data_IF_945355896780
#
_entry.id   IF_945355896780
#
_cell.length_a   1.000
_cell.length_b   1.000
_cell.length_c   1.000
_cell.angle_alpha   90.00
_cell.angle_beta   90.00
_cell.angle_gamma   90.00
#
_symmetry.space_group_name_H-M   'P 1'
#
loop_
_entity.id
_entity.type
_entity.pdbx_description
1 polymer ?
#
# COMPACT_ATOMS: atom_id res chain seq x y z
N UNK A 1 18.46 20.83 -8.40
CA UNK A 1 19.29 20.54 -7.16
C UNK A 1 19.52 18.92 -7.30
N UNK A 2 18.08 18.49 -6.89
CA UNK A 2 17.53 16.56 -6.59
C UNK A 2 18.55 15.87 -7.97
N UNK A 3 18.21 16.15 -9.12
CA UNK A 3 18.64 15.75 -10.15
C UNK A 3 20.77 15.11 -10.25
N UNK A 4 21.06 16.48 -9.95
CA UNK A 4 22.46 16.36 -9.58
C UNK A 4 22.75 15.78 -9.16
N UNK A 5 22.59 15.45 -7.21
CA UNK A 5 22.73 14.53 -6.10
C UNK A 5 22.53 13.49 -6.48
N UNK A 6 21.44 12.90 -7.49
CA UNK A 6 21.50 12.06 -7.95
C UNK A 6 22.37 11.05 -8.31
N UNK A 7 22.67 11.89 -9.78
CA UNK A 7 23.76 11.24 -11.03
C UNK A 7 25.04 11.41 -10.34
N UNK A 8 25.35 12.27 -9.09
CA UNK A 8 26.61 12.34 -8.47
C UNK A 8 26.46 10.56 -7.41
N UNK A 9 25.64 10.62 -6.73
CA UNK A 9 25.89 9.15 -6.21
C UNK A 9 25.78 8.23 -7.09
N UNK A 10 24.89 7.95 -8.01
CA UNK A 10 24.99 7.11 -8.73
C UNK A 10 26.27 6.58 -9.52
N UNK A 11 27.40 7.44 -9.76
CA UNK A 11 28.78 7.75 -10.32
C UNK A 11 29.37 7.53 -9.11
N UNK A 12 29.70 7.44 -7.61
CA UNK A 12 30.01 7.03 -6.29
C UNK A 12 29.70 5.74 -6.43
N UNK A 13 28.59 5.17 -6.22
CA UNK A 13 28.42 3.77 -6.59
C UNK A 13 28.90 2.97 -7.53
N UNK A 14 29.09 3.27 -8.65
CA UNK A 14 30.03 2.85 -9.65
C UNK A 14 30.86 2.61 -9.80
N UNK A 15 32.02 3.21 -9.42
CA UNK A 15 33.20 2.87 -8.89
C UNK A 15 33.62 2.01 -7.72
N UNK A 16 32.70 2.14 -6.77
CA UNK A 16 32.56 0.58 -5.80
C UNK A 16 32.23 -0.44 -6.40
N UNK A 17 33.49 -1.66 -6.21
CA UNK A 17 33.11 -2.82 -6.67
C UNK A 17 32.23 -4.19 -5.96
N UNK A 18 32.01 -3.69 -5.08
CA UNK A 18 30.68 -4.79 -4.75
C UNK A 18 29.08 -3.82 -5.22
N UNK A 19 29.15 -2.56 -5.19
CA UNK A 19 28.11 -1.71 -5.43
C UNK A 19 27.40 -1.73 -7.07
N UNK A 20 28.81 -2.25 -8.10
CA UNK A 20 28.29 -2.34 -9.10
C UNK A 20 27.32 -3.65 -9.23
N UNK A 21 26.09 -3.72 -9.80
CA UNK A 21 25.53 -4.45 -10.53
C UNK A 21 25.27 -4.63 -11.45
N UNK A 22 25.60 -5.69 -11.87
CA UNK A 22 26.00 -6.26 -13.41
C UNK A 22 24.45 -7.03 -14.48
N UNK A 23 23.45 -6.54 -13.49
CA UNK A 23 22.24 -7.46 -13.36
C UNK A 23 21.55 -6.51 -13.02
N UNK A 24 20.24 -6.47 -13.56
CA UNK A 24 18.87 -5.29 -12.90
C UNK A 24 18.68 -5.88 -11.55
N UNK A 25 18.40 -5.25 -10.75
CA UNK A 25 17.82 -6.17 -9.85
C UNK A 25 16.37 -6.52 -9.86
N UNK A 26 15.95 -8.10 -8.94
CA UNK A 26 14.88 -8.46 -8.99
C UNK A 26 13.32 -7.56 -8.70
N UNK A 27 13.79 -6.23 -8.46
CA UNK A 27 12.64 -5.16 -7.99
C UNK A 27 13.28 -4.00 -8.71
N UNK A 28 13.84 -3.58 -10.03
CA UNK A 28 13.92 -2.57 -10.59
C UNK A 28 13.00 -3.22 -11.94
N UNK A 29 12.63 -1.81 -12.31
CA UNK A 29 11.88 -1.70 -13.39
C UNK A 29 11.76 -2.29 -14.73
N UNK A 30 13.13 -2.38 -15.35
CA UNK A 30 14.17 -3.00 -16.16
C UNK A 30 13.43 -4.63 -16.13
N UNK A 31 13.78 -5.11 -14.46
CA UNK A 31 13.73 -6.66 -14.40
C UNK A 31 12.41 -6.98 -14.70
N UNK A 32 11.55 -6.19 -14.30
CA UNK A 32 9.90 -5.99 -14.78
C UNK A 32 9.50 -5.98 -16.18
N UNK A 33 10.04 -5.15 -16.51
CA UNK A 33 9.66 -4.83 -18.55
C UNK A 33 10.60 -5.87 -19.24
N UNK A 34 11.39 -6.01 -18.94
CA UNK A 34 11.60 -7.63 -19.52
C UNK A 34 10.73 -8.81 -19.65
N UNK A 35 10.15 -9.08 -18.52
CA UNK A 35 8.89 -9.95 -18.25
C UNK A 35 8.03 -9.90 -19.30
N UNK A 36 7.87 -10.91 -20.40
CA UNK A 36 6.88 -10.70 -21.35
C UNK A 36 5.55 -11.28 -21.23
N UNK A 37 5.29 -11.51 -20.28
CA UNK A 37 3.99 -11.53 -19.72
C UNK A 37 3.74 -11.42 -18.38
N UNK A 38 2.83 -10.49 -17.67
CA UNK A 38 2.77 -10.55 -16.28
C UNK A 38 1.89 -11.45 -15.73
N UNK A 39 2.71 -12.81 -15.04
CA UNK A 39 2.09 -14.06 -14.69
C UNK A 39 1.20 -13.89 -13.84
N UNK A 40 0.01 -14.15 -13.19
CA UNK A 40 -0.85 -13.56 -12.31
C UNK A 40 0.14 -13.94 -11.25
N UNK A 41 -0.11 -12.94 -10.15
CA UNK A 41 1.00 -13.92 -9.03
C UNK A 41 -0.23 -14.96 -8.00
N UNK A 42 -0.94 -15.95 -8.21
CA UNK A 42 -1.52 -16.19 -7.85
C UNK A 42 -0.22 -16.70 -6.27
N UNK A 43 -0.83 -16.09 -4.85
CA UNK A 43 0.23 -16.48 -4.21
C UNK A 43 -0.40 -17.24 -3.04
N UNK A 44 -1.75 -17.79 -3.66
CA UNK A 44 -2.02 -18.90 -3.01
C UNK A 44 -2.92 -20.34 -3.67
N UNK A 45 -2.23 -20.85 -4.35
CA UNK A 45 -2.67 -22.13 -5.29
C UNK A 45 -1.58 -23.36 -4.21
N UNK A 46 -2.72 -23.63 -3.21
CA UNK A 46 -2.00 -24.75 -2.58
C UNK A 46 -1.35 -25.84 -3.71
N UNK A 47 -0.13 -26.44 -3.64
CA UNK A 47 0.20 -27.08 -4.22
C UNK A 47 0.39 -28.86 -3.42
N UNK A 48 0.12 -28.32 -2.49
CA UNK A 48 -0.18 -29.65 -1.42
C UNK A 48 -1.56 -29.75 -0.77
N UNK A 49 -2.22 -30.80 -1.23
CA UNK A 49 -3.48 -31.21 -0.21
C UNK A 49 -3.38 -30.91 1.24
N UNK A 50 -4.26 -29.31 1.24
CA UNK A 50 -4.10 -28.93 2.50
C UNK A 50 -5.32 -29.23 3.36
N UNK A 51 -5.17 -30.14 4.42
CA UNK A 51 -5.93 -30.68 5.61
C UNK A 51 -7.12 -29.69 5.37
N UNK A 52 -8.58 -30.11 5.23
CA UNK A 52 -10.15 -29.62 5.37
C UNK A 52 -10.10 -28.22 6.65
N UNK A 53 -9.37 -28.73 7.74
CA UNK A 53 -9.75 -27.84 8.96
C UNK A 53 -8.70 -26.83 8.64
N UNK A 54 -7.96 -26.61 7.60
CA UNK A 54 -6.72 -25.59 7.14
C UNK A 54 -7.47 -24.52 6.30
N UNK A 55 -8.36 -25.24 5.31
CA UNK A 55 -8.99 -24.56 4.23
C UNK A 55 -10.16 -23.73 4.64
N UNK A 56 -11.03 -24.41 6.00
CA UNK A 56 -11.65 -23.39 6.75
C UNK A 56 -11.65 -22.22 7.36
N UNK A 57 -10.31 -22.58 7.36
CA UNK A 57 -9.70 -21.09 8.31
C UNK A 57 -9.22 -20.14 7.30
N UNK A 58 -8.76 -20.09 6.33
CA UNK A 58 -8.26 -19.66 5.09
C UNK A 58 -8.92 -19.30 4.17
N UNK A 59 -10.79 -19.96 4.02
CA UNK A 59 -11.51 -19.47 3.36
C UNK A 59 -12.23 -17.83 4.21
N UNK A 60 -12.07 -17.23 3.24
CA UNK A 60 -12.85 -15.96 3.59
C UNK A 60 -14.07 -16.25 4.23
N UNK A 61 -14.91 -16.17 5.77
CA UNK A 61 -15.73 -16.74 5.96
C UNK A 61 -16.95 -15.83 5.57
N UNK A 62 -18.17 -16.51 4.86
CA UNK A 62 -19.13 -15.65 4.50
C UNK A 62 -19.94 -14.53 5.08
N UNK A 63 -19.43 -14.85 6.79
CA UNK A 63 -20.16 -13.64 7.71
C UNK A 63 -19.18 -12.74 7.77
N UNK A 64 -17.98 -12.38 6.93
CA UNK A 64 -17.48 -10.79 6.99
C UNK A 64 -16.18 -11.59 7.86
N UNK A 65 -15.10 -10.80 7.61
CA UNK A 65 -13.41 -11.26 8.76
C UNK A 65 -14.12 -10.54 10.04
N UNK A 66 -13.95 -12.21 10.73
CA UNK A 66 -13.91 -11.21 12.20
C UNK A 66 -12.93 -10.80 12.56
N UNK A 67 -12.86 -9.48 13.04
CA UNK A 67 -11.63 -8.94 13.25
C UNK A 67 -11.59 -8.94 14.76
N UNK A 68 -10.20 -9.51 14.87
CA UNK A 68 -9.70 -10.58 16.52
C UNK A 68 -9.87 -8.98 17.37
N UNK A 69 -10.48 -9.60 18.69
CA UNK A 69 -10.80 -7.91 20.00
C UNK A 69 -9.66 -7.21 19.71
N UNK A 70 -7.99 -7.51 19.83
CA UNK A 70 -6.89 -6.68 20.02
C UNK A 70 -7.25 -5.90 18.85
N UNK A 71 -7.36 -6.10 17.84
CA UNK A 71 -7.18 -5.34 16.71
C UNK A 71 -8.13 -4.35 16.50
N UNK A 72 -9.07 -4.38 17.50
CA UNK A 72 -10.27 -3.43 17.43
C UNK A 72 -10.00 -1.97 17.41
N UNK A 73 -8.73 -1.42 19.03
CA UNK A 73 -8.82 -0.61 19.03
C UNK A 73 -7.74 0.38 18.47
N UNK A 74 -6.85 -0.93 17.51
CA UNK A 74 -5.70 -0.35 16.74
C UNK A 74 -6.47 0.15 15.68
N UNK A 75 -7.86 -0.14 15.05
CA UNK A 75 -8.36 -0.28 13.86
C UNK A 75 -8.82 1.25 14.13
N UNK A 76 -9.80 1.44 14.80
CA UNK A 76 -10.00 2.79 15.32
C UNK A 76 -8.87 4.17 15.62
N UNK A 77 -8.08 3.83 16.12
CA UNK A 77 -6.66 4.36 15.96
C UNK A 77 -6.28 5.12 14.53
N UNK A 78 -6.38 3.86 13.51
CA UNK A 78 -6.24 4.08 12.16
C UNK A 78 -7.20 4.93 11.23
N UNK A 79 -8.58 5.10 11.57
CA UNK A 79 -9.79 5.28 11.10
C UNK A 79 -9.54 6.80 11.69
N UNK A 80 -9.31 7.22 13.04
CA UNK A 80 -9.06 8.72 13.70
C UNK A 80 -8.10 9.47 12.63
N UNK A 81 -6.93 8.79 12.94
CA UNK A 81 -5.52 9.02 11.85
C UNK A 81 -5.85 9.60 10.31
N UNK A 82 -6.83 8.79 9.82
CA UNK A 82 -7.08 8.95 8.67
C UNK A 82 -7.92 9.64 8.67
N UNK A 83 -9.37 10.28 9.28
CA UNK A 83 -9.83 11.45 9.69
C UNK A 83 -8.99 13.15 10.46
N UNK A 84 -7.78 12.94 10.84
CA UNK A 84 -6.98 13.72 11.14
C UNK A 84 -6.04 14.28 9.89
N UNK A 85 -6.00 13.38 9.10
CA UNK A 85 -5.13 13.74 7.51
C UNK A 85 -5.71 14.34 7.19
N UNK A 86 -7.22 13.86 6.50
CA UNK A 86 -8.24 14.63 5.81
C UNK A 86 -8.53 15.81 5.98
N UNK A 87 -8.79 16.06 7.53
CA UNK A 87 -8.76 17.57 7.62
C UNK A 87 -7.54 18.74 7.22
N UNK A 88 -6.34 17.94 8.23
CA UNK A 88 -5.12 18.46 7.55
C UNK A 88 -4.93 19.36 6.42
N UNK A 89 -5.36 18.10 5.09
CA UNK A 89 -5.22 17.64 4.01
C UNK A 89 -6.71 18.84 3.47
N UNK A 90 -7.58 19.07 3.83
CA UNK A 90 -8.45 20.04 3.58
C UNK A 90 -7.81 21.62 3.73
N UNK A 91 -7.40 21.77 5.30
CA UNK A 91 -6.73 23.15 5.19
C UNK A 91 -5.90 23.84 4.59
N UNK A 92 -5.02 22.44 3.94
CA UNK A 92 -3.92 22.99 2.99
C UNK A 92 -4.34 23.42 2.01
N UNK A 93 -5.46 22.84 1.27
CA UNK A 93 -6.32 22.84 0.06
C UNK A 93 -6.24 24.57 0.51
N UNK A 94 -7.22 24.61 1.26
CA UNK A 94 -8.13 25.76 1.90
C UNK A 94 -7.12 27.43 1.38
N UNK A 95 -5.41 27.13 1.75
CA UNK A 95 -4.82 27.85 1.92
C UNK A 95 -4.47 27.90 0.52
N UNK A 96 -4.86 27.28 -0.52
CA UNK A 96 -3.93 27.20 -2.23
C UNK A 96 -5.18 27.59 -2.13
N UNK A 97 -6.50 27.71 -2.08
CA UNK A 97 -8.04 28.96 -2.64
C UNK A 97 -8.36 27.59 -3.39
N UNK A 98 -8.35 26.15 -2.86
CA UNK A 98 -8.95 25.18 -3.21
C UNK A 98 -10.06 24.32 -1.77
N UNK A 99 -11.48 24.49 -2.45
CA UNK A 99 -12.28 23.87 -1.39
C UNK A 99 -12.28 22.31 -1.77
N UNK A 100 -11.61 21.89 -0.83
CA UNK A 100 -11.37 20.12 -0.62
C UNK A 100 -12.73 19.31 0.21
N UNK A 101 -13.81 18.85 -0.20
CA UNK A 101 -14.51 17.86 0.32
C UNK A 101 -14.35 17.17 1.34
N UNK A 102 -14.49 17.43 2.95
CA UNK A 102 -13.89 16.55 3.84
C UNK A 102 -15.12 15.89 4.52
N UNK A 103 -14.80 14.61 5.28
CA UNK A 103 -15.56 14.17 6.24
C UNK A 103 -15.47 14.72 7.48
N UNK A 104 -16.63 14.45 8.15
CA UNK A 104 -16.68 15.26 9.78
C UNK A 104 -17.80 14.68 10.12
N UNK A 105 -18.75 14.57 11.26
CA UNK A 105 -19.48 14.39 11.96
C UNK A 105 -20.81 15.23 11.50
N UNK A 106 -21.53 15.24 11.03
CA UNK A 106 -22.61 16.19 10.56
C UNK A 106 -22.34 16.42 9.27
N UNK A 107 -21.52 16.41 8.04
CA UNK A 107 -20.93 16.08 7.20
C UNK A 107 -21.46 15.40 6.42
N UNK A 108 -22.33 16.20 4.85
CA UNK A 108 -23.51 15.59 3.87
C UNK A 108 -22.32 14.81 2.74
N UNK A 109 -20.83 14.65 3.06
CA UNK A 109 -19.94 14.02 2.40
C UNK A 109 -19.79 12.68 2.92
N UNK A 110 -20.17 11.45 1.84
CA UNK A 110 -20.00 10.45 2.31
C UNK A 110 -18.74 9.52 2.01
N UNK A 111 -17.92 9.19 2.68
CA UNK A 111 -16.76 8.25 2.40
C UNK A 111 -17.02 7.15 0.94
N UNK A 112 -17.11 7.70 0.15
CA UNK A 112 -17.08 6.08 -0.89
C UNK A 112 -15.52 5.12 -1.21
N UNK A 113 -16.64 3.97 -0.81
CA UNK A 113 -16.08 2.64 -0.22
C UNK A 113 -15.48 1.96 0.75
N UNK A 114 -16.64 2.20 1.82
CA UNK A 114 -16.51 1.87 2.57
C UNK A 114 -17.98 1.01 3.08
N UNK A 115 -18.47 -0.13 2.52
CA UNK A 115 -19.70 -1.13 2.98
C UNK A 115 -20.00 -0.69 4.84
N UNK A 116 -21.19 -0.64 4.95
CA UNK A 116 -21.75 -0.10 6.17
C UNK A 116 -21.47 -1.43 7.05
#
# INVERSE_FOLDING_TARGET
MRDAIWRALVRVLDVLPWTRRTSPGRHTFQHLADRAEPVPLVICAARTPLPVHVLARSVPSPWGHRVPPYLRDWIGEQEERERQHERRAAVAAATLGLDLPFTFDGSDVARVGVPA
#
